data_IF_359366601666
#
_entry.id   IF_359366601666
#
_cell.length_a   1.000
_cell.length_b   1.000
_cell.length_c   1.000
_cell.angle_alpha   90.00
_cell.angle_beta   90.00
_cell.angle_gamma   90.00
#
_symmetry.space_group_name_H-M   'P 1'
#
loop_
_entity.id
_entity.type
_entity.pdbx_description
1 polymer ?
2 non-polymer ?
3 water ?
#
# COMPACT_ATOMS: atom_id res chain seq x y z
N UNK A 1 3.53 0.51 17.97
CA UNK A 1 2.52 1.42 18.53
C UNK A 1 1.13 0.78 18.49
N UNK A 2 0.22 1.37 19.24
CA UNK A 2 -1.16 1.03 19.43
C UNK A 2 -2.03 2.11 18.72
N UNK A 3 -2.94 1.60 17.95
CA UNK A 3 -3.87 2.36 17.15
C UNK A 3 -5.35 2.04 17.29
N UNK A 4 -6.10 3.01 17.77
CA UNK A 4 -7.55 2.96 17.96
C UNK A 4 -8.11 3.56 16.66
N UNK A 5 -9.28 3.08 16.26
CA UNK A 5 -9.97 3.47 15.04
C UNK A 5 -10.97 4.60 15.10
N UNK A 6 -10.71 5.62 15.87
CA UNK A 6 -11.58 6.80 16.02
C UNK A 6 -11.39 7.63 14.78
N UNK A 7 -10.18 7.54 14.29
CA UNK A 7 -9.73 8.24 13.06
C UNK A 7 -9.08 7.28 12.10
N UNK A 8 -9.26 7.52 10.80
CA UNK A 8 -8.65 6.64 9.77
C UNK A 8 -7.18 6.44 10.20
N UNK A 9 -6.70 5.24 10.05
CA UNK A 9 -5.32 4.86 10.40
C UNK A 9 -4.32 5.36 9.39
N UNK A 10 -3.74 6.55 9.59
CA UNK A 10 -2.82 6.94 8.48
C UNK A 10 -1.38 6.81 8.90
N UNK A 11 -0.54 6.64 7.89
CA UNK A 11 0.90 6.52 8.17
C UNK A 11 1.70 7.14 7.03
N UNK A 12 2.90 7.53 7.33
CA UNK A 12 4.00 8.12 6.62
C UNK A 12 4.86 6.96 6.05
N UNK A 13 5.06 7.05 4.76
CA UNK A 13 5.83 6.04 4.03
C UNK A 13 6.88 6.76 3.19
N UNK A 14 7.91 6.04 2.79
CA UNK A 14 8.99 6.54 1.95
C UNK A 14 9.15 5.41 0.90
N UNK A 15 8.93 5.83 -0.31
CA UNK A 15 8.95 5.09 -1.55
C UNK A 15 9.66 5.88 -2.65
N UNK A 16 10.69 5.19 -3.14
CA UNK A 16 11.52 5.75 -4.24
C UNK A 16 11.58 7.27 -4.04
N UNK A 17 12.33 7.68 -3.03
CA UNK A 17 12.57 9.00 -2.63
C UNK A 17 11.54 9.98 -2.27
N UNK A 18 10.28 9.75 -2.31
CA UNK A 18 9.16 10.61 -2.00
C UNK A 18 8.40 10.17 -0.74
N UNK A 19 8.12 11.06 0.14
CA UNK A 19 7.43 10.97 1.39
C UNK A 19 5.91 11.18 1.25
N UNK A 20 5.14 10.12 1.42
CA UNK A 20 3.67 10.07 1.34
C UNK A 20 3.03 9.52 2.63
N UNK A 21 1.73 9.57 2.69
CA UNK A 21 0.91 9.04 3.81
C UNK A 21 0.01 7.96 3.09
N UNK A 22 -0.11 6.86 3.75
CA UNK A 22 -0.86 5.70 3.35
C UNK A 22 -1.75 5.31 4.56
N UNK A 23 -2.75 4.58 4.15
CA UNK A 23 -3.81 4.01 4.96
C UNK A 23 -3.57 2.53 5.25
N UNK A 24 -3.56 2.19 6.52
CA UNK A 24 -3.33 0.74 6.92
C UNK A 24 -4.68 0.05 6.70
N UNK A 25 -4.72 -0.85 5.73
CA UNK A 25 -6.00 -1.53 5.41
C UNK A 25 -6.04 -3.01 5.50
N UNK A 26 -6.57 -3.61 6.57
CA UNK A 26 -6.73 -5.03 6.79
C UNK A 26 -7.67 -5.70 5.76
N UNK A 27 -8.55 -4.97 5.12
CA UNK A 27 -9.47 -5.58 4.12
C UNK A 27 -8.92 -5.48 2.70
N UNK A 28 -7.63 -5.29 2.60
CA UNK A 28 -6.90 -5.13 1.33
C UNK A 28 -5.77 -6.13 1.24
N UNK A 29 -5.99 -7.04 0.32
CA UNK A 29 -5.13 -8.17 -0.03
C UNK A 29 -3.81 -7.66 -0.65
N UNK A 30 -3.94 -6.47 -1.21
CA UNK A 30 -2.91 -5.74 -1.94
C UNK A 30 -2.59 -4.30 -1.66
N UNK A 31 -1.36 -3.89 -1.97
CA UNK A 31 -0.82 -2.54 -1.80
C UNK A 31 -0.99 -1.80 -3.12
N UNK A 32 -1.80 -0.77 -3.15
CA UNK A 32 -2.12 0.07 -4.29
C UNK A 32 -2.02 1.57 -3.88
N UNK A 33 -1.13 2.23 -4.63
CA UNK A 33 -0.80 3.64 -4.44
C UNK A 33 -0.98 4.36 -5.77
N UNK A 34 -1.39 5.57 -5.64
CA UNK A 34 -1.68 6.59 -6.63
C UNK A 34 -0.60 6.66 -7.70
N UNK A 35 -0.78 7.62 -8.62
CA UNK A 35 0.28 7.66 -9.67
C UNK A 35 1.52 8.31 -9.07
N UNK A 36 2.64 7.61 -9.10
CA UNK A 36 3.88 8.23 -8.52
C UNK A 36 4.90 8.00 -9.64
N UNK A 37 6.00 8.72 -9.54
CA UNK A 37 7.06 8.58 -10.58
C UNK A 37 7.89 7.41 -10.04
N UNK A 38 7.63 6.27 -10.64
CA UNK A 38 8.36 5.04 -10.22
C UNK A 38 9.04 4.54 -11.50
N UNK A 39 10.25 4.06 -11.29
CA UNK A 39 11.12 3.55 -12.36
C UNK A 39 11.34 2.05 -12.18
N UNK A 40 11.31 1.39 -13.32
CA UNK A 40 11.50 -0.04 -13.47
C UNK A 40 10.48 -0.52 -14.53
N UNK A 41 10.50 -1.82 -14.79
CA UNK A 41 9.55 -2.36 -15.78
C UNK A 41 8.34 -2.78 -14.90
N UNK A 42 7.20 -2.60 -15.52
CA UNK A 42 5.91 -2.90 -14.92
C UNK A 42 5.05 -3.69 -15.91
N UNK A 43 3.96 -4.14 -15.32
CA UNK A 43 2.93 -4.93 -15.96
C UNK A 43 1.50 -4.46 -15.67
N UNK A 44 0.69 -4.64 -16.70
CA UNK A 44 -0.74 -4.28 -16.63
C UNK A 44 -1.34 -5.38 -15.75
N UNK A 45 -2.33 -5.05 -14.98
CA UNK A 45 -3.02 -5.95 -14.06
C UNK A 45 -4.32 -5.27 -13.63
N UNK A 46 -5.23 -6.08 -13.16
CA UNK A 46 -6.54 -5.61 -12.66
C UNK A 46 -6.80 -6.09 -11.24
N UNK A 47 -7.44 -5.24 -10.50
CA UNK A 47 -7.83 -5.44 -9.12
C UNK A 47 -9.26 -4.94 -9.02
N UNK A 48 -9.96 -5.33 -7.97
CA UNK A 48 -11.35 -4.95 -7.73
C UNK A 48 -11.56 -4.33 -6.37
N UNK A 49 -12.55 -3.47 -6.30
CA UNK A 49 -12.90 -2.74 -5.04
C UNK A 49 -14.42 -2.76 -5.01
N UNK A 50 -15.05 -2.11 -4.06
CA UNK A 50 -16.51 -2.14 -4.03
C UNK A 50 -17.16 -1.71 -5.33
N UNK A 51 -16.68 -0.61 -5.87
CA UNK A 51 -17.14 0.00 -7.08
C UNK A 51 -16.61 -0.55 -8.39
N UNK A 52 -15.80 -1.61 -8.44
CA UNK A 52 -15.29 -2.12 -9.70
C UNK A 52 -13.86 -2.54 -9.88
N UNK A 53 -13.29 -2.24 -11.04
CA UNK A 53 -11.93 -2.59 -11.39
C UNK A 53 -11.17 -1.54 -12.20
N UNK A 54 -10.04 -1.21 -11.64
CA UNK A 54 -9.13 -0.21 -12.29
C UNK A 54 -7.95 -1.02 -12.78
N UNK A 55 -7.38 -0.66 -13.91
CA UNK A 55 -6.20 -1.38 -14.44
C UNK A 55 -5.09 -0.69 -13.63
N UNK A 56 -4.14 -1.45 -13.19
CA UNK A 56 -3.03 -0.89 -12.37
C UNK A 56 -1.77 -1.30 -13.15
N UNK A 57 -0.68 -0.87 -12.62
CA UNK A 57 0.66 -1.14 -13.20
C UNK A 57 1.35 -1.83 -12.04
N UNK A 58 1.77 -3.05 -12.24
CA UNK A 58 2.41 -3.95 -11.30
C UNK A 58 3.91 -4.08 -11.34
N UNK A 59 4.55 -3.46 -10.39
CA UNK A 59 5.88 -3.25 -9.94
C UNK A 59 6.13 -4.22 -8.78
N UNK A 60 7.20 -4.96 -8.84
CA UNK A 60 7.47 -5.92 -7.75
C UNK A 60 8.86 -5.63 -7.14
N UNK A 61 9.08 -6.08 -5.93
CA UNK A 61 10.34 -5.91 -5.24
C UNK A 61 10.78 -4.48 -4.98
N UNK A 62 9.80 -3.68 -4.61
CA UNK A 62 9.95 -2.29 -4.27
C UNK A 62 10.17 -2.22 -2.73
N UNK A 63 11.09 -1.33 -2.45
CA UNK A 63 11.52 -0.95 -1.09
C UNK A 63 10.60 0.19 -0.64
N UNK A 64 10.05 0.01 0.52
CA UNK A 64 9.09 0.92 1.17
C UNK A 64 9.32 0.84 2.68
N UNK A 65 9.40 2.00 3.26
CA UNK A 65 9.60 2.21 4.70
C UNK A 65 8.24 2.63 5.29
N UNK A 66 7.74 1.73 6.10
CA UNK A 66 6.41 1.97 6.72
C UNK A 66 6.70 2.35 8.16
N UNK A 67 6.14 3.46 8.54
CA UNK A 67 6.31 4.00 9.88
C UNK A 67 7.71 3.66 10.36
N UNK A 68 8.69 4.02 9.52
CA UNK A 68 10.10 3.78 9.85
C UNK A 68 10.50 2.33 9.92
N UNK A 69 9.73 1.46 9.34
CA UNK A 69 9.90 0.01 9.24
C UNK A 69 10.11 -0.33 7.75
N UNK A 70 11.21 -0.98 7.42
CA UNK A 70 11.56 -1.35 6.05
C UNK A 70 10.96 -2.67 5.65
N UNK A 71 10.33 -2.69 4.47
CA UNK A 71 9.71 -3.93 3.97
C UNK A 71 9.97 -3.93 2.48
N UNK A 72 9.74 -5.05 1.82
CA UNK A 72 9.96 -5.22 0.38
C UNK A 72 8.82 -5.98 -0.26
N UNK A 73 8.16 -5.41 -1.25
CA UNK A 73 7.06 -6.21 -1.88
C UNK A 73 6.69 -5.72 -3.24
N UNK A 74 5.54 -6.28 -3.64
CA UNK A 74 4.88 -5.96 -4.87
C UNK A 74 3.94 -4.79 -4.47
N UNK A 75 3.96 -3.77 -5.24
CA UNK A 75 3.17 -2.54 -5.07
C UNK A 75 2.55 -2.31 -6.45
N UNK A 76 1.32 -1.88 -6.50
CA UNK A 76 0.60 -1.66 -7.77
C UNK A 76 0.21 -0.18 -7.79
N UNK A 77 0.46 0.55 -8.88
CA UNK A 77 0.11 2.01 -8.91
C UNK A 77 -1.10 2.25 -9.78
N UNK A 78 -2.08 3.07 -9.35
CA UNK A 78 -3.28 3.22 -10.22
C UNK A 78 -4.13 4.39 -9.77
N UNK A 79 -5.27 4.54 -10.43
CA UNK A 79 -6.18 5.67 -10.12
C UNK A 79 -7.05 5.35 -8.96
N UNK A 80 -6.42 5.39 -7.79
CA UNK A 80 -6.94 5.13 -6.45
C UNK A 80 -7.17 6.42 -5.68
N UNK A 81 -8.28 6.49 -4.95
CA UNK A 81 -8.62 7.67 -4.15
C UNK A 81 -7.61 7.99 -3.05
N UNK A 82 -7.10 6.99 -2.38
CA UNK A 82 -6.17 6.96 -1.29
C UNK A 82 -5.13 5.86 -1.39
N UNK A 83 -3.91 6.13 -0.86
CA UNK A 83 -2.88 5.03 -0.93
C UNK A 83 -3.31 4.05 0.18
N UNK A 84 -3.04 2.79 -0.06
CA UNK A 84 -3.40 1.69 0.80
C UNK A 84 -2.19 0.77 1.03
N UNK A 85 -2.10 0.32 2.26
CA UNK A 85 -1.11 -0.63 2.78
C UNK A 85 -2.00 -1.86 2.98
N UNK A 86 -1.72 -2.86 2.17
CA UNK A 86 -2.50 -4.12 2.16
C UNK A 86 -1.72 -5.11 3.00
N UNK A 87 -2.25 -6.25 3.17
CA UNK A 87 -1.80 -7.39 3.92
C UNK A 87 -0.49 -7.99 3.47
N UNK A 88 -0.15 -7.77 2.21
CA UNK A 88 1.13 -8.32 1.69
C UNK A 88 2.29 -7.57 2.35
N UNK A 89 1.94 -6.44 2.95
CA UNK A 89 3.00 -5.61 3.59
C UNK A 89 2.86 -5.60 5.08
N UNK A 90 1.63 -5.55 5.54
CA UNK A 90 1.34 -5.54 6.99
C UNK A 90 1.81 -6.80 7.70
N UNK A 91 1.99 -7.84 6.93
CA UNK A 91 2.43 -9.12 7.53
C UNK A 91 3.91 -8.99 7.86
N UNK A 92 4.53 -8.21 6.95
CA UNK A 92 5.96 -7.96 7.07
C UNK A 92 6.44 -7.10 8.23
N UNK A 93 5.75 -6.09 8.64
CA UNK A 93 6.10 -5.21 9.76
C UNK A 93 5.39 -5.78 11.02
N UNK A 94 4.92 -6.96 10.89
CA UNK A 94 4.20 -7.87 11.75
C UNK A 94 3.02 -7.27 12.52
N UNK A 95 2.08 -6.71 11.78
CA UNK A 95 0.85 -6.04 12.20
C UNK A 95 -0.24 -7.05 12.56
N UNK A 96 -0.85 -6.87 13.72
CA UNK A 96 -1.94 -7.79 14.15
C UNK A 96 -3.18 -6.94 14.50
N UNK A 97 -4.25 -7.71 14.45
CA UNK A 97 -5.57 -7.03 14.77
C UNK A 97 -5.80 -7.52 16.20
N UNK A 98 -6.48 -6.70 16.98
CA UNK A 98 -6.69 -7.17 18.36
C UNK A 98 -8.06 -6.73 18.85
N UNK A 99 -8.66 -7.61 19.67
CA UNK A 99 -10.01 -7.29 20.22
C UNK A 99 -10.33 -8.12 21.42
X LIG B 1 -8.43 -8.20 -3.27
X LIG B 1 -8.84 -6.91 -3.75
X LIG B 1 -9.24 -5.96 -2.63
X LIG B 1 -10.07 -6.14 -1.75
X LIG B 1 -9.78 -6.95 -4.93
X LIG B 1 -8.55 -4.81 -2.67
X LIG B 1 -8.63 -3.69 -1.81
X LIG B 1 -10.05 -3.19 -1.66
X LIG B 1 -10.75 -2.73 -2.55
X LIG B 1 -7.61 -2.64 -2.29
X LIG B 1 -12.36 1.27 0.76
X LIG B 1 -12.51 1.49 -0.46
X LIG B 1 -11.03 0.74 1.25
X LIG B 1 -10.65 -0.60 0.61
X LIG B 1 -11.61 -1.73 1.15
X LIG B 1 -10.98 -2.31 2.26
X LIG B 1 -11.83 -2.79 0.05
X LIG B 1 -10.52 -3.25 -0.38
X LIG B 1 -12.71 -3.92 0.56
X LIG B 1 -12.93 -5.17 -0.28
X LIG B 1 -13.69 -5.20 -1.44
X LIG B 1 -12.32 -6.36 0.20
X LIG B 1 -13.87 -6.39 -2.17
X LIG B 1 -12.51 -7.55 -0.54
X LIG B 1 -13.26 -7.55 -1.71
X LIG B 1 -13.34 1.48 1.62
X LIG B 1 -14.64 1.94 1.22
X LIG B 1 -14.86 3.37 1.77
X LIG B 1 -14.63 3.65 2.93
X LIG B 1 -15.79 1.01 1.57
X LIG B 1 -16.87 0.92 0.50
X LIG B 1 -15.29 -0.41 1.89
X LIG B 1 -15.35 4.18 0.83
X LIG B 1 -15.71 5.55 0.92
X LIG B 1 -14.43 6.40 1.03
X LIG B 1 -13.31 5.90 0.95
X LIG B 1 -16.71 5.89 2.01
X LIG B 1 -16.98 4.81 3.06
X LIG B 1 -16.42 7.23 2.69
X LIG B 1 -15.88 7.97 1.91
X LIG B 1 -14.63 7.79 1.23
#
# INVERSE_FOLDING_TARGET
>A
PQITLWQRPLVTIKIGGQLKEALLDTGADDTVLEENSLPGRWKPKMIGGIGGFIKVRQYDQILIEICGHKAIGTVLVGPTPVNIIGRNLLTQIGCTLNF
>B hetero
1 PSI N CA C O CB N1 CA1 C1 O1 CB1 C3 O2 CA3 CM C2 OS CA2 N2 CB2 CG CD1 CD2 CE1 CE2 CZ N4 CA4 C4 O3 CB3 CG1 CG2 N5 CA5 C5 O4 CB4 CG11 CG21 C6 O5
#
